data_IF_306890192582
#
_entry.id   IF_306890192582
#
_cell.length_a   1.000
_cell.length_b   1.000
_cell.length_c   1.000
_cell.angle_alpha   90.00
_cell.angle_beta   90.00
_cell.angle_gamma   90.00
#
_symmetry.space_group_name_H-M   'P 1'
#
loop_
_entity.id
_entity.type
_entity.pdbx_description
1 polymer ?
#
# COMPACT_ATOMS: atom_id res chain seq x y z
N UNK A 1 20.90 1.22 -1.51
CA UNK A 1 20.34 2.92 -0.63
C UNK A 1 19.44 2.58 0.42
N UNK A 2 19.68 3.17 1.71
CA UNK A 2 18.18 2.53 2.63
C UNK A 2 17.67 3.92 2.77
N UNK A 3 16.55 3.46 2.50
CA UNK A 3 15.50 4.67 3.14
C UNK A 3 14.60 4.20 4.49
N UNK A 4 15.40 4.88 5.23
CA UNK A 4 14.61 4.70 7.00
C UNK A 4 13.36 6.05 6.58
N UNK A 5 12.07 5.89 6.41
CA UNK A 5 11.35 6.93 6.63
C UNK A 5 10.81 6.75 8.05
N UNK A 6 11.27 7.31 8.85
CA UNK A 6 11.17 7.75 10.16
C UNK A 6 10.19 8.90 10.20
N UNK A 7 8.87 8.95 10.36
CA UNK A 7 7.91 10.17 10.45
C UNK A 7 8.06 10.92 11.70
N UNK A 8 8.55 12.13 11.38
CA UNK A 8 9.30 13.03 12.63
C UNK A 8 8.05 13.98 12.06
N UNK A 9 6.62 13.93 13.52
CA UNK A 9 6.09 14.55 13.58
C UNK A 9 6.85 15.86 14.40
N UNK A 10 7.59 17.24 13.28
CA UNK A 10 8.27 17.68 13.73
C UNK A 10 6.85 19.25 14.01
N UNK A 11 6.48 18.32 15.38
CA UNK A 11 5.75 19.84 16.04
C UNK A 11 6.57 20.32 17.02
N UNK A 12 6.82 21.53 16.59
CA UNK A 12 8.01 22.95 17.41
C UNK A 12 7.90 22.82 18.60
N UNK A 13 6.89 22.14 19.23
CA UNK A 13 7.10 22.23 21.02
C UNK A 13 7.77 20.94 21.26
N UNK A 14 8.07 20.24 20.63
CA UNK A 14 8.10 18.74 20.94
C UNK A 14 9.58 18.56 20.81
N UNK A 15 10.48 18.52 21.36
CA UNK A 15 12.04 18.40 20.97
C UNK A 15 12.40 16.76 20.98
N UNK A 16 12.45 16.90 19.55
CA UNK A 16 12.63 15.31 18.88
C UNK A 16 13.45 15.49 18.11
N UNK A 17 14.73 15.48 18.36
CA UNK A 17 15.84 15.49 17.34
C UNK A 17 15.77 14.33 16.50
N UNK A 18 15.87 14.61 15.00
CA UNK A 18 16.70 13.46 13.99
C UNK A 18 17.13 13.44 13.68
N UNK A 19 18.29 12.48 13.73
CA UNK A 19 19.63 12.37 13.83
C UNK A 19 19.63 12.02 11.71
N UNK A 20 19.54 12.71 10.84
CA UNK A 20 19.93 11.88 9.77
C UNK A 20 21.24 11.70 9.71
N UNK A 21 22.11 10.58 9.12
CA UNK A 21 22.86 9.94 8.80
C UNK A 21 23.26 10.74 7.26
N UNK A 22 24.60 10.91 6.82
CA UNK A 22 25.16 11.30 6.02
C UNK A 22 24.87 10.28 4.94
N UNK A 23 24.53 10.15 3.53
CA UNK A 23 23.83 9.72 2.42
C UNK A 23 22.42 9.15 2.64
N UNK A 24 22.17 9.81 4.14
CA UNK A 24 20.59 9.28 4.15
C UNK A 24 19.42 10.62 3.54
N UNK A 25 18.83 9.74 2.53
CA UNK A 25 18.01 10.69 1.96
C UNK A 25 16.34 10.83 2.86
N UNK A 26 15.75 11.30 3.02
CA UNK A 26 14.57 11.35 3.81
C UNK A 26 13.44 12.31 3.06
N UNK A 27 12.25 12.47 3.51
CA UNK A 27 10.96 12.88 2.81
C UNK A 27 10.45 14.24 3.66
N UNK A 28 10.69 15.22 3.18
CA UNK A 28 9.75 16.00 3.94
C UNK A 28 7.62 16.16 3.21
N UNK A 29 6.83 15.92 4.37
CA UNK A 29 5.58 15.73 4.09
C UNK A 29 5.41 17.44 4.90
N UNK A 30 4.11 18.30 3.64
CA UNK A 30 3.77 19.39 4.73
C UNK A 30 2.66 18.72 5.82
N UNK A 31 2.22 19.41 6.35
CA UNK A 31 0.85 18.73 7.38
C UNK A 31 -0.30 19.67 6.60
N UNK A 32 -1.30 19.10 6.63
CA UNK A 32 -2.63 19.09 5.71
C UNK A 32 -3.41 20.27 6.19
N UNK A 33 -3.96 21.47 5.12
CA UNK A 33 -4.10 22.93 5.93
C UNK A 33 -2.95 23.77 6.36
N UNK A 34 -1.87 23.25 5.94
CA UNK A 34 -0.73 24.33 5.93
C UNK A 34 0.32 24.23 4.59
N UNK A 35 0.59 25.70 4.28
CA UNK A 35 1.27 26.26 3.15
C UNK A 35 2.98 25.95 2.99
N UNK A 36 3.04 24.89 2.08
CA UNK A 36 4.12 24.52 2.06
C UNK A 36 5.57 25.21 2.25
N UNK A 37 6.49 25.45 2.99
CA UNK A 37 7.31 26.24 2.43
C UNK A 37 8.49 25.95 1.32
N UNK A 38 8.73 27.11 1.02
CA UNK A 38 9.40 27.33 -0.53
C UNK A 38 10.72 26.49 -0.44
N UNK A 39 11.71 26.67 0.76
CA UNK A 39 13.10 26.08 1.10
C UNK A 39 12.83 25.21 2.84
N UNK A 40 13.57 24.02 2.39
CA UNK A 40 13.92 23.62 3.91
C UNK A 40 15.22 23.91 4.13
N UNK A 41 15.66 24.31 4.85
CA UNK A 41 16.97 25.24 5.38
C UNK A 41 17.41 24.54 6.52
N UNK A 42 19.00 23.94 6.27
CA UNK A 42 19.64 23.20 7.10
C UNK A 42 21.18 24.61 7.36
N UNK A 43 21.06 24.30 8.53
CA UNK A 43 22.22 25.17 8.94
C UNK A 43 23.24 24.45 9.66
N UNK A 44 24.11 25.35 9.74
CA UNK A 44 25.93 24.45 10.28
C UNK A 44 25.71 23.91 11.53
N UNK A 45 24.62 24.37 12.47
CA UNK A 45 24.01 24.38 13.63
C UNK A 45 23.32 22.56 13.70
N UNK A 46 23.15 22.46 12.61
CA UNK A 46 21.96 21.16 12.33
C UNK A 46 23.09 19.83 12.31
N UNK A 47 24.37 20.36 12.15
CA UNK A 47 25.47 19.25 12.21
C UNK A 47 26.06 19.10 13.38
N UNK A 48 25.57 18.18 14.06
CA UNK A 48 26.09 17.34 15.13
C UNK A 48 27.19 16.26 14.80
N UNK A 49 28.62 16.80 15.20
CA UNK A 49 29.64 16.30 15.36
C UNK A 49 29.68 15.96 16.68
N UNK A 50 28.75 14.97 16.61
CA UNK A 50 28.61 13.82 17.95
C UNK A 50 29.47 12.59 17.48
N UNK A 51 30.61 12.29 18.06
CA UNK A 51 30.93 10.85 17.65
C UNK A 51 29.54 10.13 18.60
N UNK A 52 28.78 9.72 17.26
CA UNK A 52 27.13 8.90 17.40
C UNK A 52 28.16 7.32 17.36
N UNK A 53 28.57 6.93 18.73
CA UNK A 53 29.23 5.47 18.57
C UNK A 53 27.97 4.73 18.02
N UNK A 54 27.95 3.73 17.11
CA UNK A 54 26.84 3.26 16.68
C UNK A 54 26.53 2.93 17.64
N UNK A 55 25.10 3.23 18.49
CA UNK A 55 24.48 2.65 19.16
C UNK A 55 23.88 1.80 18.48
N UNK A 56 24.17 0.48 18.44
CA UNK A 56 24.00 -0.93 18.02
C UNK A 56 22.54 -1.44 18.03
N UNK A 57 21.91 0.17 17.54
CA UNK A 57 20.63 -0.74 16.99
C UNK A 57 21.11 -1.05 15.75
N UNK A 58 21.21 -2.25 15.83
CA UNK A 58 21.90 -3.10 14.63
C UNK A 58 20.02 -3.27 13.99
N UNK A 59 20.56 -2.87 12.52
CA UNK A 59 19.64 -2.74 11.86
C UNK A 59 18.76 -3.58 11.67
N UNK A 60 17.43 -3.47 12.08
CA UNK A 60 16.64 -4.49 12.23
C UNK A 60 16.23 -4.59 10.89
N UNK A 61 16.92 -5.73 10.12
CA UNK A 61 16.19 -6.15 8.52
C UNK A 61 14.91 -7.04 8.85
N UNK A 62 13.78 -6.71 8.89
CA UNK A 62 12.38 -7.19 8.85
C UNK A 62 12.48 -7.83 7.45
N UNK A 63 11.42 -9.17 7.87
CA UNK A 63 10.73 -9.97 6.24
C UNK A 63 10.58 -8.54 5.36
N UNK A 64 10.71 -8.85 4.67
CA UNK A 64 10.17 -7.97 3.18
C UNK A 64 9.75 -8.54 1.76
N UNK A 65 8.84 -7.97 1.12
CA UNK A 65 8.60 -7.88 -0.29
C UNK A 65 8.70 -6.82 -0.95
N UNK A 66 9.44 -6.81 -1.87
CA UNK A 66 9.76 -5.64 -2.61
C UNK A 66 8.80 -5.76 -4.22
N UNK A 67 7.92 -4.89 -3.89
CA UNK A 67 7.18 -4.59 -5.29
C UNK A 67 7.94 -3.42 -6.30
N UNK A 68 8.85 -3.94 -7.43
CA UNK A 68 9.52 -2.85 -8.35
C UNK A 68 8.78 -2.80 -9.54
N UNK A 69 8.51 -1.44 -9.95
CA UNK A 69 8.15 -1.32 -11.24
C UNK A 69 9.45 -0.30 -12.07
N UNK A 70 9.79 -0.68 -13.26
CA UNK A 70 10.82 0.06 -13.85
C UNK A 70 10.12 0.70 -15.36
N UNK A 71 10.90 1.41 -15.44
CA UNK A 71 10.29 2.70 -16.69
C UNK A 71 11.89 3.30 -17.33
N UNK A 72 12.39 2.43 -18.11
CA UNK A 72 13.96 3.23 -19.14
C UNK A 72 14.56 3.27 -17.86
N UNK A 73 15.48 4.50 -17.19
CA UNK A 73 16.13 4.13 -16.07
C UNK A 73 15.65 4.47 -14.68
N UNK A 74 14.10 5.02 -15.14
CA UNK A 74 14.05 5.46 -13.56
C UNK A 74 12.95 3.98 -12.70
N UNK A 75 12.99 3.69 -11.72
CA UNK A 75 12.19 2.95 -10.84
C UNK A 75 11.31 3.37 -9.81
N UNK A 76 10.49 2.57 -9.53
CA UNK A 76 9.70 2.93 -7.79
C UNK A 76 8.99 1.62 -7.14
N UNK A 77 9.31 1.83 -6.35
CA UNK A 77 9.40 0.21 -5.49
C UNK A 77 8.38 0.57 -4.29
N UNK A 78 7.54 -0.26 -4.01
CA UNK A 78 6.77 -0.53 -2.76
C UNK A 78 6.94 -1.73 -1.90
N UNK A 79 7.10 -1.44 -0.40
CA UNK A 79 7.61 -2.22 0.36
C UNK A 79 6.92 -2.90 1.27
N UNK A 80 6.21 -3.89 1.61
CA UNK A 80 5.74 -4.97 2.03
C UNK A 80 6.26 -5.69 3.36
N UNK A 81 6.52 -5.19 4.49
CA UNK A 81 7.04 -5.14 5.79
C UNK A 81 6.74 -5.87 6.93
N UNK A 82 6.87 -7.44 6.82
CA UNK A 82 6.10 -8.49 8.09
C UNK A 82 6.86 -8.35 9.44
N UNK A 83 6.07 -7.64 10.62
CA UNK A 83 6.59 -7.51 11.75
C UNK A 83 5.60 -7.83 12.34
N UNK A 84 5.45 -8.41 13.41
CA UNK A 84 3.98 -9.00 14.37
C UNK A 84 4.13 -7.64 15.28
N UNK A 85 4.97 -6.48 15.72
CA UNK A 85 4.24 -5.15 16.31
C UNK A 85 3.72 -4.36 15.17
N UNK A 86 3.58 -4.93 14.25
CA UNK A 86 2.51 -3.50 13.15
C UNK A 86 1.00 -3.94 13.14
N UNK A 87 0.16 -2.95 12.51
CA UNK A 87 -1.15 -3.18 12.51
C UNK A 87 -1.21 -3.43 10.73
N UNK A 88 -2.53 -4.08 10.50
CA UNK A 88 -2.79 -4.69 9.16
C UNK A 88 -3.23 -2.66 8.85
N UNK A 89 -3.84 -2.10 10.00
CA UNK A 89 -4.60 -0.93 9.40
C UNK A 89 -3.02 0.09 9.42
N UNK A 90 -3.92 0.79 8.52
CA UNK A 90 -3.05 1.73 8.27
C UNK A 90 -2.28 2.74 9.47
N UNK A 91 -1.56 3.01 9.60
CA UNK A 91 -0.45 3.54 11.13
C UNK A 91 0.53 4.60 10.18
N UNK A 92 -0.04 6.05 10.65
CA UNK A 92 1.50 7.48 10.66
C UNK A 92 2.56 6.51 11.15
N UNK A 93 3.55 6.83 10.13
CA UNK A 93 4.93 6.26 11.33
C UNK A 93 5.14 4.51 10.95
N UNK A 94 4.55 4.00 10.90
CA UNK A 94 4.56 2.79 10.08
C UNK A 94 4.69 2.50 8.86
N UNK A 95 3.60 3.11 8.01
CA UNK A 95 3.32 2.80 6.93
C UNK A 95 3.62 4.40 5.74
N UNK A 96 4.03 4.19 4.70
CA UNK A 96 4.10 5.23 3.81
C UNK A 96 3.39 5.68 2.90
N UNK A 97 2.84 6.88 2.52
CA UNK A 97 1.67 7.19 1.49
C UNK A 97 2.35 6.94 0.18
N UNK A 98 1.79 6.48 -0.72
CA UNK A 98 1.76 6.82 -2.23
C UNK A 98 2.74 8.15 -2.08
N UNK A 99 3.55 8.31 -3.08
CA UNK A 99 4.16 9.33 -3.47
C UNK A 99 3.31 10.31 -5.07
N UNK A 100 2.14 11.51 -4.39
CA UNK A 100 1.14 11.59 -5.51
C UNK A 100 1.85 12.06 -6.52
N UNK A 101 0.35 12.28 -7.70
CA UNK A 101 0.44 12.37 -9.10
C UNK A 101 1.45 12.99 -9.96
N UNK A 102 1.93 14.11 -9.22
CA UNK A 102 2.79 15.56 -9.83
C UNK A 102 3.87 14.65 -10.71
N UNK A 103 5.41 15.04 -10.42
CA UNK A 103 6.37 14.33 -11.54
C UNK A 103 6.52 12.87 -12.09
N UNK A 104 5.86 12.08 -11.43
CA UNK A 104 5.78 10.56 -11.28
C UNK A 104 4.82 9.69 -12.57
N UNK A 105 3.79 11.13 -12.90
CA UNK A 105 2.82 10.31 -14.23
C UNK A 105 3.35 9.53 -15.32
N UNK A 106 5.45 9.57 -15.20
CA UNK A 106 5.47 8.61 -16.12
C UNK A 106 5.92 7.33 -15.79
N UNK A 107 5.69 7.34 -14.12
CA UNK A 107 5.87 5.87 -14.11
C UNK A 107 4.94 5.15 -13.40
N UNK A 108 4.82 3.93 -13.60
CA UNK A 108 3.85 2.89 -12.76
C UNK A 108 3.89 2.86 -11.38
N UNK A 109 3.69 2.84 -10.31
CA UNK A 109 3.79 3.20 -9.11
C UNK A 109 3.03 1.94 -8.29
N UNK A 110 4.11 0.40 -7.96
CA UNK A 110 3.43 -0.37 -7.15
C UNK A 110 3.14 -0.03 -6.10
N UNK A 111 1.78 -0.57 -5.17
CA UNK A 111 1.43 -0.68 -3.65
C UNK A 111 1.01 -1.97 -3.13
N UNK A 112 0.98 -1.75 -1.78
CA UNK A 112 -0.10 -2.32 -1.15
C UNK A 112 -0.86 -1.90 -0.48
N UNK A 113 -1.72 -2.81 0.25
CA UNK A 113 -2.93 -1.93 0.53
C UNK A 113 -2.64 -2.03 2.33
N UNK A 114 -2.72 -0.67 2.82
CA UNK A 114 -3.07 -1.08 4.52
C UNK A 114 -4.45 -0.17 4.73
N UNK A 115 -4.90 -0.98 5.78
CA UNK A 115 -5.89 -0.62 5.84
C UNK A 115 -7.27 -0.89 5.02
N UNK A 116 -7.46 0.56 4.48
CA UNK A 116 -8.28 1.10 3.28
C UNK A 116 -7.54 2.02 2.30
N UNK A 117 -6.41 1.83 2.46
CA UNK A 117 -5.22 2.62 1.59
C UNK A 117 -4.31 2.14 1.09
N UNK A 118 -3.65 2.50 -0.57
CA UNK A 118 -2.91 2.35 -1.41
C UNK A 118 -1.53 3.00 -0.79
N UNK A 119 -0.83 2.38 -0.26
CA UNK A 119 0.88 3.12 -0.17
C UNK A 119 2.14 2.55 -0.50
N UNK A 120 3.53 2.96 -0.14
CA UNK A 120 4.35 2.74 -0.66
C UNK A 120 5.56 2.01 0.02
N UNK A 121 5.01 2.14 1.71
CA UNK A 121 5.60 1.08 2.41
C UNK A 121 4.40 0.79 3.56
N UNK A 122 4.04 -0.51 3.23
CA UNK A 122 3.55 -1.30 4.29
C UNK A 122 3.99 -2.03 5.16
N UNK A 123 3.58 -1.68 6.51
CA UNK A 123 4.27 -2.27 8.01
C UNK A 123 2.73 -3.16 8.14
N UNK A 124 3.16 -4.41 8.34
CA UNK A 124 1.74 -5.48 8.55
C UNK A 124 2.13 -6.93 9.71
N UNK A 125 1.32 -7.34 10.26
CA UNK A 125 1.36 -8.43 11.01
C UNK A 125 0.53 -9.57 10.19
N UNK A 126 -0.08 -9.15 9.19
CA UNK A 126 -1.26 -10.21 8.36
C UNK A 126 -0.66 -9.51 6.72
N UNK A 127 -0.03 -10.48 6.45
CA UNK A 127 -0.05 -10.63 4.60
C UNK A 127 -0.68 -11.10 4.19
N UNK A 128 -1.68 -12.04 4.40
CA UNK A 128 -2.97 -12.96 3.80
C UNK A 128 -3.64 -11.91 3.57
N UNK A 129 -3.68 -12.60 1.82
CA UNK A 129 -4.75 -11.64 1.04
C UNK A 129 -4.85 -10.42 1.10
N UNK A 130 -3.29 -10.08 1.35
CA UNK A 130 -2.83 -8.34 1.10
C UNK A 130 -3.34 -8.02 -0.40
N UNK A 131 -3.91 -7.16 -0.64
CA UNK A 131 -4.01 -6.19 -2.24
C UNK A 131 -2.78 -5.80 -2.58
N UNK A 132 -2.48 -6.00 -4.25
CA UNK A 132 -1.68 -5.51 -4.50
C UNK A 132 -1.80 -5.33 -6.08
N UNK A 133 -0.95 -3.69 -6.50
CA UNK A 133 -1.42 -3.73 -7.60
C UNK A 133 -0.49 -2.23 -8.44
N UNK A 134 -0.88 -1.59 -9.28
CA UNK A 134 0.00 -0.14 -10.11
C UNK A 134 -1.80 1.06 -9.85
N UNK A 135 -0.64 2.09 -9.54
CA UNK A 135 -1.49 3.15 -10.15
C UNK A 135 -0.51 3.65 -11.71
N UNK A 136 -1.74 3.97 -12.27
CA UNK A 136 -0.97 3.67 -13.49
C UNK A 136 -0.01 5.06 -13.93
N UNK A 137 1.28 4.63 -14.57
CA UNK A 137 2.08 5.78 -15.22
C UNK A 137 1.25 5.93 -16.58
N UNK A 138 2.30 6.35 -17.57
CA UNK A 138 1.46 6.64 -19.18
C UNK A 138 1.46 5.21 -20.03
N UNK A 139 2.13 4.22 -19.64
CA UNK A 139 1.90 2.31 -20.14
C UNK A 139 0.91 1.91 -19.54
N UNK A 140 -0.42 1.18 -20.37
CA UNK A 140 -0.70 0.45 -20.36
C UNK A 140 -0.99 -0.86 -19.68
N UNK A 141 0.58 -1.23 -19.32
CA UNK A 141 0.60 -2.41 -18.68
C UNK A 141 2.12 -2.43 -18.36
N UNK A 142 2.96 -2.71 -17.10
CA UNK A 142 3.82 -2.90 -16.80
C UNK A 142 4.42 -3.99 -16.24
N UNK A 143 5.57 -4.32 -16.16
CA UNK A 143 5.96 -5.68 -15.19
C UNK A 143 6.40 -5.40 -14.01
N UNK A 144 5.97 -5.43 -12.61
CA UNK A 144 5.98 -5.69 -11.43
C UNK A 144 6.72 -6.57 -10.94
N UNK A 145 8.00 -6.72 -10.70
CA UNK A 145 9.11 -7.46 -10.11
C UNK A 145 9.01 -7.36 -8.98
N UNK A 146 8.86 -8.57 -8.43
CA UNK A 146 8.35 -9.16 -6.75
C UNK A 146 9.57 -9.88 -5.88
N UNK A 147 10.34 -9.29 -5.24
CA UNK A 147 11.62 -9.34 -4.48
C UNK A 147 11.52 -9.68 -3.51
N UNK A 148 11.90 -10.95 -2.68
CA UNK A 148 11.93 -11.23 -1.31
C UNK A 148 13.61 -10.95 -0.86
N UNK A 149 13.44 -10.32 0.48
CA UNK A 149 15.11 -10.07 1.05
C UNK A 149 15.14 -11.94 1.89
N UNK A 150 16.67 -11.36 2.16
CA UNK A 150 17.33 -12.56 2.81
C UNK A 150 16.52 -13.16 3.92
N UNK A 151 15.51 -12.22 4.67
CA UNK A 151 15.10 -12.52 5.94
C UNK A 151 13.40 -13.45 5.24
N UNK A 152 13.10 -12.22 4.51
CA UNK A 152 11.81 -13.10 4.18
C UNK A 152 12.08 -14.64 3.53
N UNK A 153 13.31 -14.99 2.64
CA UNK A 153 13.43 -16.34 2.40
C UNK A 153 13.73 -17.20 3.45
N UNK A 154 14.16 -16.62 4.86
CA UNK A 154 14.69 -17.64 6.26
C UNK A 154 13.41 -18.00 6.26
N UNK A 155 12.62 -16.99 6.80
CA UNK A 155 11.15 -16.81 7.54
C UNK A 155 10.32 -18.01 6.67
N UNK A 156 10.30 -17.93 5.69
CA UNK A 156 10.04 -18.90 4.66
C UNK A 156 10.00 -20.63 4.97
N UNK A 157 11.19 -20.13 4.92
CA UNK A 157 12.08 -21.35 4.82
C UNK A 157 11.95 -22.56 6.36
N UNK A 158 12.19 -21.54 7.83
CA UNK A 158 12.29 -22.11 9.24
C UNK A 158 10.44 -22.14 8.63
N UNK A 159 9.76 -21.28 8.70
CA UNK A 159 8.18 -22.26 8.93
C UNK A 159 7.69 -23.12 7.79
N UNK A 160 8.30 -23.72 7.02
CA UNK A 160 7.89 -24.28 5.56
C UNK A 160 6.87 -23.96 5.28
N UNK A 161 6.72 -22.39 4.95
CA UNK A 161 6.07 -21.97 4.54
C UNK A 161 6.15 -21.74 3.18
N UNK A 162 4.98 -20.92 2.31
CA UNK A 162 5.34 -20.22 0.98
C UNK A 162 4.54 -18.97 0.33
N UNK A 163 5.21 -18.47 -0.47
CA UNK A 163 4.32 -17.01 -0.68
C UNK A 163 3.46 -17.37 -2.47
N UNK A 164 2.35 -16.41 -2.46
CA UNK A 164 1.57 -17.12 -3.55
C UNK A 164 1.24 -15.73 -3.79
N UNK A 165 1.46 -15.11 -5.25
CA UNK A 165 0.33 -14.32 -5.70
C UNK A 165 -1.28 -15.06 -6.42
N UNK A 166 -2.21 -14.48 -5.70
CA UNK A 166 -3.37 -14.90 -6.18
C UNK A 166 -3.83 -13.82 -7.24
N UNK A 167 -4.23 -14.26 -8.38
CA UNK A 167 -5.13 -13.62 -9.48
C UNK A 167 -6.54 -14.12 -9.45
N UNK A 168 -7.56 -12.84 -8.58
CA UNK A 168 -8.67 -13.14 -8.80
C UNK A 168 -9.61 -13.44 -9.70
N UNK A 169 -9.13 -12.70 -11.03
CA UNK A 169 -9.95 -12.94 -12.60
C UNK A 169 -9.37 -14.24 -13.21
N UNK A 170 -7.94 -15.06 -12.81
CA UNK A 170 -7.98 -16.48 -13.40
C UNK A 170 -8.16 -17.21 -12.46
N UNK A 171 -8.49 -16.98 -11.16
CA UNK A 171 -8.49 -17.72 -9.80
C UNK A 171 -7.20 -18.64 -9.60
N UNK A 172 -6.08 -18.14 -10.27
CA UNK A 172 -5.00 -19.08 -10.06
C UNK A 172 -3.77 -18.53 -9.43
N UNK A 173 -3.06 -19.36 -7.98
CA UNK A 173 -2.46 -19.01 -7.63
C UNK A 173 -0.82 -19.57 -8.37
N UNK A 174 0.36 -18.52 -8.27
CA UNK A 174 1.16 -18.71 -8.58
C UNK A 174 2.38 -17.98 -7.09
N UNK A 175 3.30 -19.36 -7.20
CA UNK A 175 4.15 -19.43 -5.91
C UNK A 175 4.98 -18.15 -6.33
N UNK A 176 5.24 -17.47 -5.32
CA UNK A 176 6.35 -16.20 -5.93
C UNK A 176 8.12 -16.84 -5.45
N UNK A 177 8.57 -16.82 -6.19
CA UNK A 177 10.17 -16.87 -6.38
C UNK A 177 10.87 -15.66 -6.32
N UNK A 178 11.85 -15.51 -5.46
CA UNK A 178 12.86 -13.76 -5.82
C UNK A 178 12.66 -13.17 -7.07
N UNK A 179 12.48 -12.45 -7.40
CA UNK A 179 12.48 -11.90 -8.80
C UNK A 179 11.44 -11.97 -10.04
N UNK A 180 10.30 -12.56 -9.92
CA UNK A 180 9.48 -12.92 -10.51
C UNK A 180 8.94 -12.09 -10.97
N UNK A 181 8.19 -11.83 -12.00
CA UNK A 181 7.30 -10.49 -12.81
C UNK A 181 6.17 -11.28 -12.92
N UNK A 182 5.53 -9.98 -12.40
CA UNK A 182 3.62 -10.24 -13.21
C UNK A 182 3.34 -9.24 -13.91
N UNK A 183 3.20 -9.31 -14.89
CA UNK A 183 2.13 -8.42 -15.87
C UNK A 183 1.02 -7.59 -15.29
N UNK A 184 1.26 -6.37 -15.38
CA UNK A 184 -0.27 -5.48 -14.53
C UNK A 184 -0.47 -4.79 -15.25
N UNK A 185 -1.95 -4.51 -15.67
CA UNK A 185 -2.41 -3.76 -16.48
C UNK A 185 -3.04 -2.60 -15.34
N UNK A 186 -2.56 -1.70 -15.51
CA UNK A 186 -3.04 0.37 -15.56
C UNK A 186 -4.56 0.22 -14.76
N UNK A 187 -4.08 0.73 -13.67
CA UNK A 187 -6.27 0.22 -13.67
C UNK A 187 -6.55 -0.69 -12.68
N UNK A 188 -5.87 -2.13 -12.92
CA UNK A 188 -6.45 -3.59 -12.61
C UNK A 188 -6.48 -3.69 -10.67
N UNK A 189 -6.91 -3.05 -10.40
CA UNK A 189 -6.87 -2.45 -9.28
C UNK A 189 -8.11 -3.76 -8.50
N UNK A 190 -7.53 -4.32 -7.60
CA UNK A 190 -8.05 -5.52 -6.71
C UNK A 190 -8.06 -6.45 -7.38
N UNK A 191 -7.61 -7.00 -8.24
CA UNK A 191 -7.08 -7.91 -9.21
C UNK A 191 -6.07 -9.06 -8.32
N UNK A 192 -5.38 -8.40 -7.84
CA UNK A 192 -3.78 -9.67 -7.25
C UNK A 192 -3.38 -9.23 -6.11
N UNK A 193 -3.56 -10.22 -5.24
CA UNK A 193 -3.25 -10.48 -3.86
C UNK A 193 -2.27 -11.34 -3.71
N UNK A 194 -1.08 -10.94 -2.44
CA UNK A 194 -0.60 -11.69 -1.54
C UNK A 194 -0.88 -12.33 -0.25
N UNK A 195 -0.55 -13.76 -0.53
CA UNK A 195 -0.78 -14.92 0.67
C UNK A 195 -0.17 -16.14 0.98
N UNK A 196 0.20 -16.54 2.56
CA UNK A 196 0.78 -17.81 2.32
C UNK A 196 -0.09 -19.08 1.93
N UNK A 197 -1.51 -18.90 2.09
CA UNK A 197 -2.69 -19.54 1.51
C UNK A 197 -3.33 -20.13 0.34
N UNK A 198 -2.81 -21.28 0.08
CA UNK A 198 -3.02 -21.39 -1.93
C UNK A 198 -4.39 -22.64 -1.66
N UNK A 199 -4.95 -22.67 -0.47
CA UNK A 199 -5.74 -24.17 -0.64
C UNK A 199 -7.23 -23.51 -0.45
N UNK A 200 -7.52 -22.15 0.49
CA UNK A 200 -8.93 -21.83 0.95
C UNK A 200 -8.78 -20.25 0.25
N UNK A 201 -9.82 -19.77 -0.76
CA UNK A 201 -10.07 -18.34 -1.09
C UNK A 201 -11.02 -17.87 0.02
N UNK A 202 -11.04 -16.86 0.62
CA UNK A 202 -11.86 -16.68 1.51
C UNK A 202 -13.49 -16.37 0.54
N UNK A 203 -14.44 -16.97 1.11
CA UNK A 203 -15.72 -16.68 1.01
C UNK A 203 -16.51 -15.52 1.61
N UNK A 204 -17.94 -15.41 1.19
CA UNK A 204 -19.01 -14.69 2.12
C UNK A 204 -18.43 -13.01 2.26
N UNK A 205 -18.49 -12.69 3.27
CA UNK A 205 -18.45 -11.15 3.94
C UNK A 205 -16.60 -11.18 3.85
N UNK A 206 -16.02 -12.49 4.27
CA UNK A 206 -14.46 -12.29 4.24
C UNK A 206 -13.88 -11.89 3.03
N UNK A 207 -14.62 -12.48 2.31
CA UNK A 207 -14.10 -12.44 0.22
C UNK A 207 -13.61 -11.08 0.01
N UNK A 208 -14.89 -9.89 0.44
CA UNK A 208 -15.02 -8.20 0.35
C UNK A 208 -14.15 -7.63 0.63
N UNK A 209 -13.11 -6.73 -0.46
CA UNK A 209 -12.42 -5.81 -0.36
C UNK A 209 -12.79 -4.48 -0.84
N UNK A 210 -12.31 -3.19 -0.07
CA UNK A 210 -13.02 -2.47 -0.26
C UNK A 210 -11.44 -1.24 0.52
N UNK A 211 -11.32 -0.60 -0.64
CA UNK A 211 -9.96 0.23 -0.30
C UNK A 211 -9.55 1.41 -1.59
N UNK A 212 -8.88 2.74 -1.75
CA UNK A 212 -9.04 3.77 -2.23
C UNK A 212 -7.28 3.36 -2.91
N UNK A 213 -7.33 3.12 -4.34
CA UNK A 213 -5.87 3.43 -4.77
C UNK A 213 -5.26 4.16 -5.21
N UNK A 214 -6.04 5.14 -5.39
CA UNK A 214 -5.75 6.69 -6.01
C UNK A 214 -6.61 7.49 -5.49
N UNK A 215 -6.10 8.64 -5.72
CA UNK A 215 -6.93 10.03 -5.50
C UNK A 215 -8.06 9.84 -6.01
N UNK A 216 -9.94 10.04 -5.22
CA UNK A 216 -10.99 10.10 -5.79
C UNK A 216 -11.45 8.75 -6.14
N UNK A 217 -10.81 7.43 -5.88
CA UNK A 217 -11.15 6.27 -6.32
C UNK A 217 -11.30 5.07 -5.27
N UNK A 218 -12.31 4.49 -5.56
CA UNK A 218 -12.93 3.31 -4.99
C UNK A 218 -13.14 2.36 -5.07
N UNK A 219 -12.24 1.32 -4.97
CA UNK A 219 -12.34 -0.50 -5.42
C UNK A 219 -13.30 -0.53 -4.07
N UNK A 220 -14.32 -1.94 -4.77
CA UNK A 220 -15.05 -3.12 -4.35
C UNK A 220 -14.66 -4.30 -4.73
N UNK A 221 -14.19 -4.95 -4.17
CA UNK A 221 -13.63 -6.11 -5.11
C UNK A 221 -13.89 -7.46 -3.87
N UNK A 222 -14.25 -8.34 -5.05
CA UNK A 222 -14.77 -9.79 -3.84
C UNK A 222 -13.71 -11.02 -4.73
N UNK A 223 -13.27 -11.65 -3.48
CA UNK A 223 -11.62 -12.53 -4.16
C UNK A 223 -12.72 -14.06 -4.50
N UNK A 224 -13.53 -14.44 -4.20
CA UNK A 224 -13.97 -15.40 -4.56
C UNK A 224 -16.10 -15.27 -5.27
N UNK A 225 -16.15 -14.23 -5.60
CA UNK A 225 -17.51 -13.56 -6.12
C UNK A 225 -17.94 -13.07 -7.08
N UNK A 226 -18.87 -11.99 -6.71
CA UNK A 226 -19.38 -10.96 -7.59
C UNK A 226 -19.96 -10.25 -7.05
N UNK A 227 -19.73 -8.83 -7.43
CA UNK A 227 -20.72 -7.18 -6.64
C UNK A 227 -21.09 -7.34 -7.54
N UNK A 228 -22.54 -7.30 -6.48
CA UNK A 228 -23.90 -7.07 -6.96
C UNK A 228 -24.14 -5.51 -6.59
N UNK A 229 -23.79 -4.85 -6.00
CA UNK A 229 -23.80 -3.73 -5.48
C UNK A 229 -22.86 -2.65 -4.21
N UNK A 230 -21.91 -1.38 -4.94
CA UNK A 230 -21.60 -1.02 -3.89
C UNK A 230 -22.39 0.45 -3.73
N UNK A 231 -22.24 0.93 -2.34
CA UNK A 231 -22.92 2.27 -2.45
C UNK A 231 -21.93 3.02 -1.15
N UNK A 232 -22.00 4.42 -2.04
CA UNK A 232 -20.79 5.33 -1.16
C UNK A 232 -21.59 6.61 -0.32
N UNK A 233 -21.36 6.56 1.06
CA UNK A 233 -22.33 7.65 1.60
C UNK A 233 -20.85 8.58 2.29
N UNK A 234 -20.90 9.45 2.68
CA UNK A 234 -20.79 10.65 3.25
C UNK A 234 -20.69 10.26 5.11
N UNK A 235 -19.60 11.30 5.67
CA UNK A 235 -19.97 11.37 7.71
C UNK A 235 -21.84 11.31 7.55
N UNK A 236 -22.11 11.85 7.03
CA UNK A 236 -23.87 12.59 7.76
C UNK A 236 -24.61 11.04 7.00
N UNK A 237 -24.35 10.75 5.99
CA UNK A 237 -25.19 9.58 5.85
C UNK A 237 -25.84 9.96 4.28
N UNK A 238 -25.58 11.02 3.85
CA UNK A 238 -25.80 11.15 2.19
C UNK A 238 -25.37 10.16 1.28
N UNK A 239 -26.00 9.70 0.55
CA UNK A 239 -25.55 8.62 -0.67
C UNK A 239 -24.86 9.94 -1.53
N UNK A 240 -23.52 9.46 -2.01
CA UNK A 240 -22.37 10.31 -2.88
C UNK A 240 -22.67 9.53 -3.91
N UNK A 241 -22.00 8.43 -4.21
CA UNK A 241 -22.55 7.32 -5.39
C UNK A 241 -22.62 5.85 -5.40
N UNK A 242 -22.97 5.56 -6.34
CA UNK A 242 -23.17 4.05 -6.16
C UNK A 242 -23.13 3.62 -7.28
N UNK A 243 -22.78 1.93 -6.91
CA UNK A 243 -22.50 1.61 -8.64
C UNK A 243 -23.03 -0.08 -8.49
N UNK A 244 -23.77 -0.31 -9.47
CA UNK A 244 -24.59 -1.70 -9.79
C UNK A 244 -23.54 -2.54 -10.94
N UNK A 245 -22.74 -3.14 -10.35
CA UNK A 245 -22.06 -4.36 -11.37
C UNK A 245 -22.92 -5.25 -12.05
N UNK A 246 -22.51 -5.18 -13.10
CA UNK A 246 -23.63 -6.12 -14.68
C UNK A 246 -23.01 -7.26 -14.63
N UNK A 247 -22.10 -7.91 -13.22
CA UNK A 247 -21.32 -8.89 -12.97
C UNK A 247 -19.53 -8.70 -13.22
N UNK A 248 -19.33 -8.79 -12.44
CA UNK A 248 -17.33 -8.54 -11.96
C UNK A 248 -17.22 -8.82 -10.72
N UNK A 249 -16.27 -9.36 -10.76
CA UNK A 249 -15.24 -9.52 -9.46
C UNK A 249 -15.18 -8.05 -8.27
N UNK A 250 -15.11 -6.90 -9.21
CA UNK A 250 -14.75 -5.51 -8.74
C UNK A 250 -16.03 -4.68 -9.81
N UNK A 251 -15.83 -3.84 -8.68
CA UNK A 251 -16.48 -2.28 -9.61
C UNK A 251 -15.37 -1.12 -8.79
N UNK A 252 -15.37 -0.07 -9.49
CA UNK A 252 -14.71 1.27 -9.58
C UNK A 252 -15.64 2.31 -9.12
N UNK A 253 -15.45 2.76 -8.40
CA UNK A 253 -16.44 4.08 -8.26
C UNK A 253 -15.62 5.32 -7.54
N UNK A 254 -16.31 6.27 -8.09
CA UNK A 254 -15.65 7.96 -7.71
C UNK A 254 -16.29 8.85 -7.27
N UNK A 255 -15.46 9.55 -6.32
CA UNK A 255 -15.98 10.45 -5.24
C UNK A 255 -15.01 11.75 -6.12
N UNK A 256 -15.28 13.01 -5.80
CA UNK A 256 -14.98 14.13 -6.42
C UNK A 256 -14.24 14.90 -5.18
N UNK A 257 -14.61 14.65 -3.92
CA UNK A 257 -13.61 15.18 -2.40
C UNK A 257 -12.87 14.00 -1.62
N UNK A 258 -11.65 14.50 -1.53
CA UNK A 258 -11.00 13.75 -0.44
C UNK A 258 -11.66 13.85 0.84
N UNK A 259 -11.89 12.90 1.75
CA UNK A 259 -12.28 12.71 2.78
C UNK A 259 -12.67 11.16 3.12
N UNK A 260 -13.54 10.81 4.41
CA UNK A 260 -13.65 9.93 5.04
C UNK A 260 -15.18 9.45 4.50
N UNK A 261 -15.62 8.03 4.37
CA UNK A 261 -16.80 7.48 3.23
C UNK A 261 -17.28 6.02 4.35
N UNK A 262 -18.00 6.27 4.01
CA UNK A 262 -18.61 4.56 4.16
C UNK A 262 -18.86 4.10 2.94
N UNK A 263 -18.37 2.74 3.03
CA UNK A 263 -19.02 1.96 1.29
C UNK A 263 -19.38 0.61 2.34
N UNK A 264 -20.69 0.32 1.48
CA UNK A 264 -21.75 -0.59 1.82
C UNK A 264 -21.60 -1.20 0.62
N UNK A 265 -21.21 -2.78 0.52
CA UNK A 265 -20.21 -3.55 -0.33
C UNK A 265 -21.49 -4.58 -0.18
N UNK A 266 -22.64 -5.04 -1.24
CA UNK A 266 -23.20 -6.27 -1.33
C UNK A 266 -22.62 -7.13 -2.52
N UNK A 267 -22.15 -8.57 -2.14
CA UNK A 267 -22.19 -9.58 -3.02
C UNK A 267 -23.23 -10.23 -3.35
N UNK A 268 -23.09 -10.64 -4.77
CA UNK A 268 -23.78 -11.24 -5.59
C UNK A 268 -25.10 -12.58 -4.87
N UNK A 269 -24.50 -12.74 -3.71
CA UNK A 269 -25.02 -13.98 -3.15
C UNK A 269 -25.92 -13.12 -1.67
N UNK A 270 -26.18 -11.80 -1.95
CA UNK A 270 -26.62 -11.24 -0.49
C UNK A 270 -25.68 -10.30 0.29
N UNK A 271 -24.77 -10.72 0.88
CA UNK A 271 -23.75 -10.54 1.60
C UNK A 271 -23.13 -9.44 1.80
N UNK A 272 -23.81 -8.37 2.55
CA UNK A 272 -23.33 -7.31 2.52
C UNK A 272 -22.33 -6.96 3.79
N UNK A 273 -21.60 -6.42 3.36
CA UNK A 273 -20.15 -5.28 4.58
C UNK A 273 -19.97 -4.27 4.46
N UNK A 274 -19.49 -3.47 4.99
CA UNK A 274 -19.59 -1.80 5.47
C UNK A 274 -18.46 -1.99 6.15
N UNK A 275 -17.39 -0.69 4.85
CA UNK A 275 -16.51 -0.55 5.24
C UNK A 275 -16.04 1.05 5.53
N UNK A 276 -15.10 1.32 6.67
CA UNK A 276 -14.81 2.84 6.50
C UNK A 276 -13.88 3.29 5.65
N UNK A 277 -14.13 4.38 4.52
CA UNK A 277 -12.70 4.32 3.50
C UNK A 277 -11.95 5.81 3.85
N UNK A 278 -10.59 6.33 3.62
CA UNK A 278 -10.49 7.55 3.90
C UNK A 278 -10.06 7.20 2.03
N UNK A 279 -10.10 8.62 1.32
CA UNK A 279 -10.19 8.48 0.31
C UNK A 279 -9.25 10.22 0.10
N UNK A 280 -7.98 10.19 -0.63
CA UNK A 280 -7.27 11.39 -0.89
C UNK A 280 -6.96 11.99 -2.05
#
# INVERSE_FOLDING_TARGET
MKTHSVPVDLDYDKKTDVIVNPTQAFFVKVKEGETAPTNVTFNAMMLINKDVTPGEKALIIRPTVTLTTVNGTRSSQSKLIVSAEASRDYVAGEDVDMLGEGNIAEIAQAYSVAGSQAVALNATNDIDWMPIGIVAGKSRSTDVTVSLNSKMLRKMNDEGGKLFVYDATSKKFSEIADGMKIEMMANDHGRYYITTNNWVVPTGINAIRCFSPAQGTIIVAVLNGEVKQAKVYDTAGALVTSSRSTAGERCQLSVQQPGVYIVKATTKDDKTETFKIVVK
#
